data_IF_919058692193
#
_entry.id   IF_919058692193
#
_cell.length_a   1.000
_cell.length_b   1.000
_cell.length_c   1.000
_cell.angle_alpha   90.00
_cell.angle_beta   90.00
_cell.angle_gamma   90.00
#
_symmetry.space_group_name_H-M   'P 1'
#
loop_
_entity.id
_entity.type
_entity.pdbx_description
1 polymer ?
#
# COMPACT_ATOMS: atom_id res chain seq x y z
N UNK A 1 16.55 -2.56 -18.43
CA UNK A 1 16.50 -1.88 -19.10
C UNK A 1 17.81 -2.61 -20.24
N UNK A 2 17.14 -2.06 -21.59
CA UNK A 2 18.48 -3.30 -22.54
C UNK A 2 19.45 -2.71 -23.19
N UNK A 3 20.37 -2.88 -23.43
CA UNK A 3 21.67 -2.68 -25.15
C UNK A 3 20.91 -1.62 -25.83
N UNK A 4 21.04 -0.56 -26.19
CA UNK A 4 20.21 0.03 -27.78
C UNK A 4 19.09 0.88 -27.80
N UNK A 5 18.51 0.13 -25.96
CA UNK A 5 17.30 1.43 -26.32
C UNK A 5 17.36 2.51 -25.43
N UNK A 6 16.01 3.15 -25.70
CA UNK A 6 16.66 4.46 -24.65
C UNK A 6 16.32 3.89 -23.04
N UNK A 7 17.49 4.56 -22.29
CA UNK A 7 17.79 4.33 -20.99
C UNK A 7 19.03 3.45 -20.44
N UNK A 8 18.92 2.39 -21.62
CA UNK A 8 20.75 1.87 -21.99
C UNK A 8 21.58 2.33 -21.48
N UNK A 9 21.72 3.59 -21.72
CA UNK A 9 23.05 4.37 -21.88
C UNK A 9 23.27 4.37 -20.15
N UNK A 10 22.54 4.56 -19.39
CA UNK A 10 22.44 5.08 -18.13
C UNK A 10 22.23 3.86 -17.33
N UNK A 11 23.25 2.87 -16.91
CA UNK A 11 22.82 1.54 -16.28
C UNK A 11 22.36 1.87 -14.70
N UNK A 12 21.00 2.09 -14.62
CA UNK A 12 20.49 2.44 -13.27
C UNK A 12 20.70 1.37 -12.62
N UNK A 13 21.98 1.00 -12.13
CA UNK A 13 21.87 -0.05 -10.79
C UNK A 13 21.41 0.86 -9.28
N UNK A 14 20.50 0.07 -8.62
CA UNK A 14 19.62 0.37 -7.42
C UNK A 14 19.37 -1.13 -6.67
N UNK A 15 19.57 -0.51 -5.48
CA UNK A 15 19.54 -2.12 -4.87
C UNK A 15 18.26 -1.61 -4.16
N UNK A 16 16.92 -2.10 -4.23
CA UNK A 16 15.41 -2.28 -3.84
C UNK A 16 16.13 -2.99 -2.40
N UNK A 17 16.31 -2.04 -1.46
CA UNK A 17 15.65 -2.87 0.18
C UNK A 17 14.19 -2.37 0.27
N UNK A 18 13.47 -3.49 -0.11
CA UNK A 18 12.06 -3.10 0.68
C UNK A 18 12.43 -2.76 2.25
N UNK A 19 12.01 -1.26 2.56
CA UNK A 19 12.01 -0.69 3.87
C UNK A 19 11.20 -1.23 4.85
N UNK A 20 11.33 -1.46 6.09
CA UNK A 20 10.47 -2.04 7.23
C UNK A 20 9.13 -1.23 6.83
N UNK A 21 8.15 -2.16 6.79
CA UNK A 21 7.24 -2.07 6.96
C UNK A 21 6.08 -1.10 7.66
N UNK A 22 6.80 -0.31 8.58
CA UNK A 22 6.72 1.12 9.45
C UNK A 22 7.31 2.39 8.36
N UNK A 23 7.96 2.13 7.28
CA UNK A 23 8.41 3.39 6.47
C UNK A 23 7.19 3.20 5.25
N UNK A 24 6.43 2.11 5.11
CA UNK A 24 5.19 2.46 3.97
C UNK A 24 4.23 2.91 5.01
N UNK A 25 3.83 2.51 6.03
CA UNK A 25 3.09 3.40 6.97
C UNK A 25 3.00 4.78 7.00
N UNK A 26 4.71 5.17 7.08
CA UNK A 26 4.68 6.50 7.53
C UNK A 26 5.02 7.35 6.46
N UNK A 27 5.23 6.44 5.17
CA UNK A 27 5.04 7.47 3.66
C UNK A 27 3.13 7.59 3.45
N UNK A 28 2.31 6.38 3.76
CA UNK A 28 1.15 6.43 3.77
C UNK A 28 0.82 7.97 4.65
N UNK A 29 1.02 7.67 5.88
CA UNK A 29 0.19 8.87 6.69
C UNK A 29 1.10 10.04 6.43
N UNK A 30 2.04 10.50 6.02
CA UNK A 30 2.63 11.80 5.14
C UNK A 30 1.81 12.09 4.15
N UNK A 31 1.15 11.44 3.36
CA UNK A 31 0.31 11.73 2.00
C UNK A 31 -0.83 12.05 2.38
N UNK A 32 -1.28 11.98 3.53
CA UNK A 32 -2.56 12.56 3.89
C UNK A 32 -2.83 14.06 3.84
N UNK A 33 -1.50 14.65 4.70
CA UNK A 33 -1.41 16.00 5.04
C UNK A 33 -0.31 16.88 4.73
N UNK A 34 0.90 15.93 4.98
CA UNK A 34 2.51 16.70 4.96
C UNK A 34 2.85 16.54 3.30
N UNK A 35 2.80 15.49 2.86
CA UNK A 35 3.32 15.34 1.55
C UNK A 35 2.08 14.58 0.55
N UNK A 36 1.35 15.55 -0.16
CA UNK A 36 0.63 15.09 -0.74
C UNK A 36 1.32 14.49 -2.03
N UNK A 37 0.53 13.50 -2.60
CA UNK A 37 1.01 12.93 -3.45
C UNK A 37 0.55 13.57 -5.02
N UNK A 38 0.63 14.03 -5.89
CA UNK A 38 0.63 14.80 -7.16
C UNK A 38 0.59 14.23 -8.49
N UNK A 39 -0.53 14.74 -9.71
CA UNK A 39 -0.02 14.21 -10.54
C UNK A 39 1.41 14.38 -11.58
N UNK A 40 1.54 13.78 -12.22
CA UNK A 40 3.11 13.57 -12.90
C UNK A 40 2.54 13.31 -14.41
N UNK A 41 2.65 13.84 -15.37
CA UNK A 41 2.84 13.79 -16.46
C UNK A 41 4.02 13.19 -17.04
N UNK A 42 3.57 11.71 -17.73
CA UNK A 42 4.10 10.46 -18.15
C UNK A 42 5.19 11.13 -19.20
N UNK A 43 6.30 10.85 -19.25
CA UNK A 43 7.59 11.09 -20.03
C UNK A 43 7.21 10.49 -21.58
N UNK A 44 7.02 11.33 -22.74
CA UNK A 44 6.74 11.02 -23.92
C UNK A 44 7.66 9.88 -24.58
N UNK A 45 8.68 9.20 -23.99
CA UNK A 45 9.17 8.21 -24.41
C UNK A 45 8.64 6.51 -23.64
N UNK A 46 7.36 6.87 -22.44
CA UNK A 46 6.76 5.68 -21.71
C UNK A 46 6.15 5.58 -22.83
N UNK A 47 5.80 4.19 -22.83
CA UNK A 47 4.89 3.30 -23.90
C UNK A 47 3.47 3.73 -23.03
N UNK A 48 2.46 3.71 -23.73
CA UNK A 48 0.96 3.92 -23.46
C UNK A 48 1.10 2.97 -22.48
N UNK A 49 0.46 3.11 -21.17
CA UNK A 49 -0.22 2.14 -20.37
C UNK A 49 -1.46 2.75 -19.70
N UNK A 50 -2.17 1.58 -19.38
CA UNK A 50 -3.18 1.43 -18.41
C UNK A 50 -4.01 1.74 -17.56
N UNK A 51 -3.02 2.24 -15.92
CA UNK A 51 -3.06 2.34 -15.19
C UNK A 51 -1.97 3.27 -14.38
N UNK A 52 -2.32 4.76 -14.18
CA UNK A 52 -0.95 5.54 -13.52
C UNK A 52 -1.73 6.34 -12.60
N UNK A 53 -2.28 6.12 -11.47
CA UNK A 53 -3.42 6.59 -10.35
C UNK A 53 -1.76 7.75 -9.59
N UNK A 54 -2.79 8.78 -9.32
CA UNK A 54 -2.16 9.77 -9.05
C UNK A 54 -1.38 9.26 -7.12
N UNK A 55 -2.36 8.31 -6.64
CA UNK A 55 -2.00 8.06 -4.83
C UNK A 55 -1.83 6.78 -5.07
N UNK A 56 -0.43 6.19 -3.97
CA UNK A 56 -0.31 5.16 -3.88
C UNK A 56 -1.72 4.36 -4.07
N UNK A 57 -2.44 4.85 -2.58
CA UNK A 57 -3.41 4.45 -1.79
C UNK A 57 -4.39 5.33 -2.16
N UNK A 58 -5.45 5.99 -1.86
CA UNK A 58 -6.72 6.70 -1.71
C UNK A 58 -7.18 6.37 -0.26
N UNK A 59 -6.60 6.94 0.65
CA UNK A 59 -7.33 7.34 2.18
C UNK A 59 -8.34 8.39 2.63
N UNK A 60 -9.51 7.84 3.46
CA UNK A 60 -10.31 9.11 3.60
C UNK A 60 -9.95 9.32 4.95
N UNK A 61 -10.09 10.86 5.32
CA UNK A 61 -9.62 10.86 6.21
C UNK A 61 -11.25 12.03 6.83
N UNK A 62 -11.59 12.06 8.25
CA UNK A 62 -12.51 12.65 8.38
C UNK A 62 -13.24 12.87 9.89
N UNK A 63 -14.14 13.48 10.17
CA UNK A 63 -14.40 13.62 12.03
C UNK A 63 -15.18 12.77 11.82
N UNK A 64 -16.14 12.48 10.85
CA UNK A 64 -17.54 11.36 11.27
C UNK A 64 -16.55 10.18 10.41
N UNK A 65 -18.19 9.35 10.34
CA UNK A 65 -17.53 7.97 9.68
C UNK A 65 -18.16 8.34 8.18
N UNK A 66 -17.31 8.14 7.25
CA UNK A 66 -17.28 7.81 5.62
C UNK A 66 -18.40 7.21 5.16
N UNK A 67 -19.72 7.59 4.50
CA UNK A 67 -20.30 7.93 4.12
C UNK A 67 -19.59 6.73 2.39
N UNK A 68 -20.32 5.56 2.29
CA UNK A 68 -20.03 4.48 1.09
C UNK A 68 -18.33 3.74 1.44
N UNK A 69 -17.64 3.71 2.27
CA UNK A 69 -17.00 3.31 2.54
C UNK A 69 -17.21 1.82 3.55
N UNK A 70 -16.71 0.55 2.37
CA UNK A 70 -16.61 -0.75 2.96
C UNK A 70 -16.39 -1.09 4.29
N UNK A 71 -15.36 -0.31 4.86
CA UNK A 71 -15.34 -0.82 6.33
C UNK A 71 -14.17 1.00 6.57
N UNK A 72 -14.54 1.57 7.54
CA UNK A 72 -14.01 3.03 8.50
C UNK A 72 -13.57 2.35 9.83
N UNK A 73 -12.09 2.98 10.67
CA UNK A 73 -11.97 2.81 11.61
C UNK A 73 -11.59 4.15 12.50
N UNK A 74 -11.88 4.05 13.60
CA UNK A 74 -11.87 5.11 14.04
C UNK A 74 -11.06 5.63 15.43
N UNK A 75 -9.62 6.52 15.05
CA UNK A 75 -8.20 6.72 15.69
C UNK A 75 -7.92 7.64 16.18
N UNK A 76 -7.49 8.48 17.36
CA UNK A 76 -7.29 9.55 17.57
C UNK A 76 -8.57 10.50 16.97
N UNK A 77 -9.67 10.36 17.28
CA UNK A 77 -10.75 10.85 17.37
C UNK A 77 -11.30 11.37 15.46
N UNK A 78 -10.49 10.62 15.07
CA UNK A 78 -10.86 10.97 13.18
C UNK A 78 -10.86 9.36 12.73
N UNK A 79 -11.88 9.64 12.09
CA UNK A 79 -12.28 8.02 11.03
C UNK A 79 -11.29 8.42 10.05
N UNK A 80 -10.97 6.92 9.64
CA UNK A 80 -9.81 6.33 8.55
C UNK A 80 -10.36 5.61 7.49
N UNK A 81 -10.41 5.61 6.50
CA UNK A 81 -10.84 4.14 5.81
C UNK A 81 -10.16 4.04 4.18
N UNK A 82 -9.91 3.26 3.44
CA UNK A 82 -9.68 3.22 1.99
C UNK A 82 -10.77 3.61 0.86
N UNK A 83 -10.46 4.29 0.50
CA UNK A 83 -11.73 4.83 -0.68
C UNK A 83 -11.98 3.87 -2.06
N UNK A 84 -12.75 2.99 -1.53
CA UNK A 84 -13.42 1.95 -2.06
C UNK A 84 -14.32 1.95 -3.35
N UNK A 85 -14.73 3.46 -3.65
CA UNK A 85 -15.13 3.86 -4.49
C UNK A 85 -14.51 4.45 -5.46
N UNK A 86 -15.56 4.89 -6.43
CA UNK A 86 -15.29 5.96 -8.00
C UNK A 86 -14.00 4.73 -8.59
N UNK A 87 -13.69 5.81 -9.68
CA UNK A 87 -12.79 5.18 -10.68
C UNK A 87 -11.42 4.43 -10.17
N UNK A 88 -11.32 4.34 -9.30
CA UNK A 88 -9.67 4.29 -8.82
C UNK A 88 -10.41 3.08 -7.89
N UNK A 89 -11.56 2.83 -7.85
CA UNK A 89 -12.01 1.62 -6.39
C UNK A 89 -10.76 0.37 -6.14
N UNK A 90 -10.59 -0.04 -7.91
CA UNK A 90 -9.95 -1.28 -7.89
C UNK A 90 -8.52 -1.30 -7.67
N UNK A 91 -7.66 -0.22 -7.76
CA UNK A 91 -6.59 0.04 -7.14
C UNK A 91 -6.58 0.43 -6.02
N UNK A 92 -7.27 1.24 -5.37
CA UNK A 92 -6.89 1.15 -3.82
C UNK A 92 -7.12 -0.30 -2.73
N UNK A 93 -8.43 -0.96 -3.43
CA UNK A 93 -8.34 -2.16 -2.79
C UNK A 93 -7.28 -3.08 -3.13
N UNK A 94 -6.95 -3.70 -3.84
CA UNK A 94 -5.53 -4.12 -4.60
C UNK A 94 -4.15 -3.78 -3.72
N UNK A 95 -3.92 -2.48 -3.69
CA UNK A 95 -3.08 -2.12 -3.34
C UNK A 95 -3.16 -1.99 -1.50
N UNK A 96 -4.13 -2.08 -1.08
CA UNK A 96 -4.80 -2.46 0.70
C UNK A 96 -4.28 -3.64 0.88
N UNK A 97 -5.23 -4.55 -0.31
CA UNK A 97 -4.81 -5.73 -0.20
C UNK A 97 -3.18 -6.26 -0.19
N UNK A 98 -2.36 -5.59 -0.39
CA UNK A 98 -0.78 -6.18 -0.91
C UNK A 98 -0.17 -5.49 0.37
N UNK A 99 -0.86 -4.27 0.73
CA UNK A 99 -0.27 -3.84 2.20
C UNK A 99 -0.68 -4.63 3.35
N UNK A 100 -1.95 -4.95 3.63
CA UNK A 100 -2.23 -6.06 4.12
C UNK A 100 -1.70 -7.59 4.57
N UNK A 101 -1.17 -7.73 3.15
CA UNK A 101 -0.19 -9.47 3.38
C UNK A 101 1.32 -8.96 3.49
N UNK A 102 1.46 -7.69 3.60
CA UNK A 102 3.16 -7.34 4.02
C UNK A 102 2.86 -7.06 5.53
N UNK A 103 1.89 -6.51 5.88
CA UNK A 103 1.64 -6.78 7.29
C UNK A 103 1.26 -7.65 8.13
N UNK A 104 0.66 -8.88 7.84
CA UNK A 104 0.32 -10.21 8.24
C UNK A 104 1.97 -10.94 8.15
N UNK A 105 2.38 -10.60 6.79
CA UNK A 105 4.06 -11.16 6.98
C UNK A 105 5.06 -10.53 7.99
N UNK A 106 4.69 -9.29 8.52
CA UNK A 106 5.62 -8.78 9.16
C UNK A 106 5.74 -8.75 10.38
N UNK A 107 4.04 -9.01 11.05
CA UNK A 107 3.58 -8.90 12.38
C UNK A 107 3.35 -10.43 12.80
N UNK A 108 3.94 -11.09 12.57
CA UNK A 108 3.98 -12.68 12.91
C UNK A 108 4.81 -13.13 13.97
N UNK A 109 4.18 -12.54 15.37
CA UNK A 109 4.14 -13.52 15.95
C UNK A 109 3.66 -14.62 15.85
N UNK A 110 4.13 -15.63 16.20
CA UNK A 110 3.11 -17.08 15.71
C UNK A 110 2.47 -17.18 16.89
N UNK A 111 0.97 -17.61 17.38
CA UNK A 111 0.35 -18.12 18.52
C UNK A 111 0.87 -18.73 18.81
N UNK A 112 1.89 -18.78 19.79
CA UNK A 112 1.96 -19.96 21.16
C UNK A 112 0.92 -20.44 22.13
N UNK A 113 -0.40 -20.19 21.05
CA UNK A 113 -1.35 -21.10 21.86
C UNK A 113 -2.23 -22.13 21.19
N UNK A 114 -2.07 -23.43 21.16
CA UNK A 114 -2.74 -24.23 20.73
C UNK A 114 -1.99 -25.26 19.48
N UNK A 115 -0.60 -25.31 19.52
CA UNK A 115 0.07 -26.84 19.75
C UNK A 115 -0.68 -27.70 19.97
N UNK A 116 -1.65 -29.21 18.98
CA UNK A 116 -2.37 -29.69 19.74
C UNK A 116 -1.07 -30.83 20.34
N UNK A 117 -1.24 -30.65 21.83
CA UNK A 117 -0.12 -31.70 22.83
C UNK A 117 -0.64 -33.31 22.19
N UNK A 118 -0.24 -34.05 20.97
CA UNK A 118 -0.41 -35.37 21.12
C UNK A 118 -0.21 -36.11 22.21
N UNK A 119 -0.84 -35.78 23.28
CA UNK A 119 -0.68 -37.02 24.36
C UNK A 119 -0.50 -38.67 23.59
N UNK A 120 0.37 -38.79 23.54
CA UNK A 120 0.24 -40.71 23.47
C UNK A 120 -0.03 -41.16 25.12
N UNK A 121 -1.13 -41.67 25.16
CA UNK A 121 -1.59 -42.47 26.18
C UNK A 121 -0.90 -43.38 26.19
N UNK A 122 -0.80 -43.93 27.49
CA UNK A 122 0.40 -45.27 27.67
C UNK A 122 -0.73 -46.56 27.97
#
# INVERSE_FOLDING_TARGET
IRPGHVGGEYPLKGDFRLRSFNTILNFLGRSLEEDPEYDVESDPRTPAFYENPVHTMELLLSDEAPSGADLSIRSHGKYYAVNSNGPMARWNREAFQLLYLLFQMTVTEVPRVGVPSITIAK
#
